data_IF_273497250790
#
_entry.id   IF_273497250790
#
_cell.length_a   1.000
_cell.length_b   1.000
_cell.length_c   1.000
_cell.angle_alpha   90.00
_cell.angle_beta   90.00
_cell.angle_gamma   90.00
#
_symmetry.space_group_name_H-M   'P 1'
#
loop_
_entity.id
_entity.type
_entity.pdbx_description
1 polymer ?
#
# COMPACT_ATOMS: atom_id res chain seq x y z
N UNK A 1 5.24 -27.07 0.45
CA UNK A 1 5.17 -27.55 2.24
C UNK A 1 6.93 -27.21 2.22
N UNK A 2 7.47 -27.55 1.53
CA UNK A 2 9.15 -27.63 1.70
C UNK A 2 9.77 -25.76 1.79
N UNK A 3 9.05 -24.90 1.13
CA UNK A 3 10.10 -23.76 1.35
C UNK A 3 9.22 -22.85 2.77
N UNK A 4 7.96 -23.41 3.00
CA UNK A 4 7.68 -22.44 4.49
C UNK A 4 8.09 -23.17 5.64
N UNK A 5 8.28 -24.81 5.21
CA UNK A 5 9.14 -25.14 6.55
C UNK A 5 10.77 -24.72 6.49
N UNK A 6 11.37 -24.45 5.23
CA UNK A 6 12.77 -24.01 5.62
C UNK A 6 13.07 -22.39 5.55
N UNK A 7 11.79 -21.87 5.93
CA UNK A 7 11.55 -20.57 6.21
C UNK A 7 11.28 -20.21 7.63
N UNK A 8 10.37 -21.16 8.36
CA UNK A 8 10.22 -21.06 9.96
C UNK A 8 11.60 -21.63 10.46
N UNK A 9 12.04 -22.72 10.14
CA UNK A 9 13.65 -23.00 10.46
C UNK A 9 14.22 -22.25 10.52
N UNK A 10 14.68 -21.37 9.33
CA UNK A 10 15.57 -19.96 9.75
C UNK A 10 15.13 -19.10 10.53
N UNK A 11 13.82 -19.28 10.48
CA UNK A 11 13.38 -17.80 11.62
C UNK A 11 13.58 -18.14 12.97
N UNK A 12 13.13 -19.59 13.58
CA UNK A 12 12.95 -20.14 15.00
C UNK A 12 15.05 -19.96 15.22
N UNK A 13 15.90 -20.29 14.32
CA UNK A 13 17.29 -20.52 14.16
C UNK A 13 17.56 -18.52 14.74
N UNK A 14 16.98 -17.95 13.95
CA UNK A 14 17.00 -16.59 14.02
C UNK A 14 16.78 -16.04 15.21
N UNK A 15 15.54 -16.30 16.13
CA UNK A 15 15.61 -15.98 17.43
C UNK A 15 16.10 -16.46 18.49
N UNK A 16 16.12 -17.83 18.31
CA UNK A 16 17.57 -18.41 19.20
C UNK A 16 18.65 -17.66 19.39
N UNK A 17 19.26 -16.83 18.29
CA UNK A 17 20.37 -16.30 18.01
C UNK A 17 20.18 -15.07 18.25
N UNK A 18 19.18 -14.64 18.31
CA UNK A 18 18.71 -13.31 19.14
C UNK A 18 18.86 -13.20 20.74
N UNK A 19 18.11 -14.30 21.09
CA UNK A 19 18.49 -14.83 22.60
C UNK A 19 20.25 -15.00 23.01
N UNK A 20 20.66 -15.72 22.67
CA UNK A 20 22.50 -16.04 22.99
C UNK A 20 22.83 -14.73 22.47
N UNK A 21 23.18 -13.90 21.56
CA UNK A 21 23.41 -12.37 21.39
C UNK A 21 22.69 -11.13 22.80
N UNK A 22 21.34 -11.52 23.27
CA UNK A 22 21.36 -11.30 24.83
C UNK A 22 21.76 -11.40 25.65
N UNK A 23 22.14 -12.40 25.75
CA UNK A 23 23.09 -13.55 26.60
C UNK A 23 24.39 -13.41 27.08
N UNK A 24 24.69 -12.47 26.27
CA UNK A 24 26.34 -11.93 25.96
C UNK A 24 26.32 -10.97 26.22
N UNK A 25 25.62 -9.91 26.38
CA UNK A 25 25.41 -8.48 26.43
C UNK A 25 25.38 -8.25 25.61
N UNK A 26 24.86 -8.20 24.49
CA UNK A 26 24.77 -7.34 23.22
C UNK A 26 23.51 -6.30 23.79
N UNK A 27 23.11 -5.30 23.52
CA UNK A 27 22.04 -4.38 23.50
C UNK A 27 20.72 -5.20 22.28
N UNK A 28 19.76 -5.05 23.48
CA UNK A 28 18.45 -5.31 21.97
C UNK A 28 18.47 -5.02 20.70
N UNK A 29 18.79 -2.94 20.79
CA UNK A 29 18.65 -2.81 19.55
C UNK A 29 19.88 -3.05 18.57
N UNK A 30 20.97 -3.47 18.91
CA UNK A 30 21.93 -4.26 18.00
C UNK A 30 21.59 -5.65 17.63
N UNK A 31 20.93 -6.54 18.36
CA UNK A 31 20.86 -7.76 18.60
C UNK A 31 19.62 -8.13 16.90
N UNK A 32 18.38 -7.09 17.30
CA UNK A 32 17.41 -7.14 16.26
C UNK A 32 17.57 -7.53 14.66
N UNK A 33 18.72 -7.34 14.63
CA UNK A 33 18.93 -7.00 13.28
C UNK A 33 19.47 -8.89 12.31
N UNK A 34 18.96 -9.28 13.55
CA UNK A 34 18.81 -11.07 13.20
C UNK A 34 17.46 -11.17 13.11
N UNK A 35 16.35 -10.42 13.31
CA UNK A 35 15.21 -10.72 13.30
C UNK A 35 14.37 -10.87 12.53
N UNK A 36 14.04 -11.81 11.06
CA UNK A 36 13.43 -11.77 9.70
C UNK A 36 12.28 -10.91 10.00
N UNK A 37 12.24 -9.93 8.51
CA UNK A 37 11.19 -8.81 8.59
C UNK A 37 9.53 -9.25 8.46
N UNK A 38 9.36 -10.71 8.34
CA UNK A 38 8.25 -11.86 8.37
C UNK A 38 7.69 -12.06 10.03
N UNK A 39 7.65 -11.12 10.93
CA UNK A 39 6.85 -10.70 12.28
C UNK A 39 6.01 -10.10 12.48
N UNK A 40 5.04 -10.81 12.87
CA UNK A 40 4.11 -9.84 13.57
C UNK A 40 4.45 -8.83 14.34
N UNK A 41 4.02 -7.75 14.36
CA UNK A 41 4.11 -6.62 15.18
C UNK A 41 2.86 -5.39 14.64
N UNK A 42 2.24 -4.86 16.32
CA UNK A 42 1.43 -4.20 16.44
C UNK A 42 1.50 -2.65 16.40
N UNK A 43 0.34 -2.12 15.59
CA UNK A 43 1.20 -0.98 14.95
C UNK A 43 -0.30 -0.16 15.05
N UNK A 44 -0.02 1.05 15.82
CA UNK A 44 -1.32 2.17 16.19
C UNK A 44 -0.68 2.93 14.94
N UNK A 45 -1.74 3.97 14.29
CA UNK A 45 -1.34 4.14 13.13
C UNK A 45 -2.35 5.61 13.39
N UNK A 46 -2.30 7.36 13.27
CA UNK A 46 -3.08 8.08 13.55
C UNK A 46 -3.00 9.24 12.03
N UNK A 47 -4.07 9.04 11.65
CA UNK A 47 -3.75 10.40 10.46
C UNK A 47 -4.82 11.20 10.40
N UNK A 48 -4.65 12.72 10.24
CA UNK A 48 -6.15 13.54 9.92
C UNK A 48 -7.00 12.96 8.47
N UNK A 49 -8.13 13.61 8.32
CA UNK A 49 -9.11 12.82 6.86
C UNK A 49 -7.62 13.33 5.46
N UNK A 50 -7.44 14.59 5.72
CA UNK A 50 -6.98 14.69 4.12
C UNK A 50 -5.34 13.98 3.87
N UNK A 51 -5.20 13.24 5.08
CA UNK A 51 -3.77 12.43 4.72
C UNK A 51 -4.62 10.98 4.04
N UNK A 52 -5.29 10.73 4.76
CA UNK A 52 -6.18 9.31 4.72
C UNK A 52 -6.64 9.60 3.22
N UNK A 53 -7.11 10.53 2.58
CA UNK A 53 -7.93 10.29 1.40
C UNK A 53 -7.03 10.65 0.40
N UNK A 54 -6.12 11.41 0.05
CA UNK A 54 -5.22 11.97 -0.67
C UNK A 54 -4.00 11.06 -0.59
N UNK A 55 -3.57 10.45 0.37
CA UNK A 55 -2.27 9.93 0.60
C UNK A 55 -2.62 8.54 1.05
N UNK A 56 -2.63 8.04 1.88
CA UNK A 56 -2.50 6.55 2.54
C UNK A 56 -3.31 5.86 1.41
N UNK A 57 -4.80 5.68 1.63
CA UNK A 57 -5.73 5.28 0.98
C UNK A 57 -5.36 5.25 -0.82
N UNK A 58 -5.40 5.96 -1.05
CA UNK A 58 -5.19 5.92 -2.70
C UNK A 58 -4.41 5.37 -3.29
N UNK A 59 -2.70 4.91 -1.94
CA UNK A 59 -1.41 4.55 -2.27
C UNK A 59 -1.90 3.01 -2.32
N UNK A 60 -2.19 2.81 -0.84
CA UNK A 60 -2.46 1.19 -0.29
C UNK A 60 -2.94 0.82 -0.59
N UNK A 61 -4.65 0.85 -1.14
CA UNK A 61 -5.69 0.27 -2.06
C UNK A 61 -5.25 -0.35 -3.58
N UNK A 62 -4.62 0.30 -4.39
CA UNK A 62 -3.75 -0.24 -5.41
C UNK A 62 -3.00 -0.92 -5.22
N UNK A 63 -3.17 -1.47 -6.65
CA UNK A 63 -3.09 -3.14 -7.02
C UNK A 63 -1.34 -3.14 -7.41
N UNK A 64 -0.60 -2.29 -7.12
CA UNK A 64 0.91 -2.00 -7.20
C UNK A 64 1.20 -1.96 -5.55
N UNK A 65 0.60 -1.93 -4.49
CA UNK A 65 0.50 -2.31 -3.26
C UNK A 65 1.32 -3.71 -2.81
N UNK A 66 2.36 -3.46 -1.96
CA UNK A 66 2.33 -5.14 -1.14
C UNK A 66 1.37 -5.85 -0.63
N UNK A 67 1.20 -6.96 -1.14
CA UNK A 67 -0.10 -8.02 -0.93
C UNK A 67 -0.58 -7.43 0.49
N UNK A 68 0.39 -7.76 1.48
CA UNK A 68 -0.11 -7.82 2.84
C UNK A 68 -0.36 -6.12 3.30
N UNK A 69 0.03 -5.31 2.48
CA UNK A 69 -0.47 -4.00 3.15
C UNK A 69 -1.76 -3.60 2.82
N UNK A 70 -2.00 -4.35 1.18
CA UNK A 70 -3.23 -3.68 0.35
C UNK A 70 -4.55 -4.63 1.57
N UNK A 71 -4.20 -5.75 1.75
CA UNK A 71 -4.88 -6.46 2.35
C UNK A 71 -5.50 -5.96 4.07
N UNK A 72 -4.70 -5.89 4.84
CA UNK A 72 -4.69 -5.15 5.97
C UNK A 72 -5.59 -3.97 5.60
N UNK A 73 -5.13 -2.71 4.43
CA UNK A 73 -5.83 -1.73 4.19
C UNK A 73 -7.59 -1.74 3.96
N UNK A 74 -7.81 -3.37 3.10
CA UNK A 74 -8.90 -3.41 2.66
C UNK A 74 -10.22 -3.69 4.02
N UNK A 75 -9.46 -4.35 5.23
CA UNK A 75 -10.00 -4.70 6.14
C UNK A 75 -9.91 -3.58 7.10
N UNK A 76 -9.03 -2.34 7.18
CA UNK A 76 -9.75 -1.03 7.93
C UNK A 76 -10.41 -0.39 6.80
N UNK A 77 -10.85 -0.23 5.63
CA UNK A 77 -11.97 0.38 4.56
C UNK A 77 -12.99 -0.16 5.23
N UNK A 78 -13.07 -1.28 4.98
CA UNK A 78 -14.27 -1.89 5.16
C UNK A 78 -14.67 -1.76 6.29
N UNK A 79 -13.95 -1.56 7.90
CA UNK A 79 -14.54 -1.17 8.95
C UNK A 79 -14.73 0.97 9.00
N UNK A 80 -13.95 1.10 8.30
CA UNK A 80 -14.25 2.32 8.36
C UNK A 80 -15.84 2.57 7.74
N UNK A 81 -15.92 2.37 6.55
CA UNK A 81 -17.22 2.52 5.75
C UNK A 81 -18.34 2.13 5.92
N UNK A 82 -17.99 0.60 7.32
CA UNK A 82 -19.33 0.48 7.80
C UNK A 82 -19.62 1.77 8.95
N UNK A 83 -18.78 1.89 9.75
CA UNK A 83 -18.85 2.93 10.85
C UNK A 83 -19.19 4.39 10.15
N UNK A 84 -18.38 4.82 8.94
CA UNK A 84 -19.04 6.09 8.59
C UNK A 84 -20.81 5.70 7.84
N UNK A 85 -21.24 4.53 7.37
CA UNK A 85 -22.38 4.78 7.20
C UNK A 85 -23.26 4.40 8.76
N UNK A 86 -23.21 3.90 9.25
CA UNK A 86 -23.61 4.24 11.15
C UNK A 86 -23.70 5.40 11.13
N UNK A 87 -22.72 6.51 11.18
CA UNK A 87 -22.76 7.77 10.76
C UNK A 87 -23.51 8.87 10.55
N UNK A 88 -24.16 8.35 9.54
CA UNK A 88 -24.65 8.97 8.06
C UNK A 88 -23.67 9.44 6.86
N UNK A 89 -22.54 9.08 7.29
CA UNK A 89 -21.59 9.80 6.02
C UNK A 89 -21.39 9.07 5.20
N UNK A 90 -22.57 8.39 4.58
CA UNK A 90 -21.80 7.23 3.53
C UNK A 90 -21.14 7.81 2.40
N UNK A 91 -21.69 9.47 2.30
CA UNK A 91 -20.63 9.71 0.74
C UNK A 91 -19.63 10.00 0.66
N UNK A 92 -18.95 9.76 2.05
CA UNK A 92 -17.47 10.33 2.09
C UNK A 92 -17.14 9.08 2.42
N UNK A 93 -17.10 7.26 2.82
CA UNK A 93 -16.94 6.14 2.04
C UNK A 93 -16.66 6.00 0.45
N UNK A 94 -17.37 6.92 -0.55
CA UNK A 94 -17.18 6.65 -1.57
C UNK A 94 -15.24 7.58 -2.06
N UNK A 95 -14.90 8.47 -1.45
CA UNK A 95 -13.93 9.05 -1.72
C UNK A 95 -12.72 7.90 -1.12
N UNK A 96 -12.69 7.63 -0.64
CA UNK A 96 -11.93 6.41 0.04
C UNK A 96 -11.70 4.99 -1.36
N UNK A 97 -10.87 5.80 -2.09
CA UNK A 97 -10.75 4.90 -3.46
C UNK A 97 -9.32 4.81 -3.63
N UNK A 98 -8.79 3.88 -4.79
CA UNK A 98 -7.55 3.79 -5.15
C UNK A 98 -7.10 5.01 -5.72
N UNK A 99 -6.12 5.47 -5.55
CA UNK A 99 -5.55 6.83 -6.85
C UNK A 99 -6.06 7.36 -8.14
N UNK A 100 -6.19 5.89 -8.74
CA UNK A 100 -6.46 5.90 -9.81
C UNK A 100 -7.90 6.24 -10.25
N UNK A 101 -8.92 6.75 -9.07
CA UNK A 101 -10.50 6.82 -9.37
C UNK A 101 -10.33 8.14 -8.52
N UNK A 102 -9.55 9.11 -8.08
CA UNK A 102 -9.59 9.95 -7.71
C UNK A 102 -9.01 10.84 -9.11
N UNK A 103 -8.04 10.45 -9.87
CA UNK A 103 -7.46 11.44 -10.58
C UNK A 103 -8.36 11.04 -12.30
N UNK A 104 -9.07 9.27 -12.66
CA UNK A 104 -9.44 9.32 -13.82
C UNK A 104 -9.37 8.74 -14.38
N UNK A 105 -7.95 8.30 -14.43
CA UNK A 105 -6.98 7.96 -14.85
C UNK A 105 -5.63 7.16 -14.64
N UNK A 106 -5.40 5.67 -14.51
CA UNK A 106 -4.24 5.00 -14.12
C UNK A 106 -2.62 5.59 -14.53
N UNK A 107 -1.84 6.23 -12.83
CA UNK A 107 -0.86 6.94 -12.78
C UNK A 107 0.42 5.76 -13.44
N UNK A 108 -0.19 4.77 -12.96
CA UNK A 108 0.92 3.25 -13.07
C UNK A 108 1.63 3.06 -14.46
N UNK A 109 2.65 2.31 -14.59
CA UNK A 109 3.42 2.03 -15.66
C UNK A 109 2.43 0.95 -16.50
N UNK A 110 2.11 0.04 -15.98
CA UNK A 110 0.94 -1.12 -16.02
C UNK A 110 -0.26 -0.53 -15.57
N UNK A 111 -1.14 -0.76 -16.40
CA UNK A 111 -3.26 -0.30 -15.83
C UNK A 111 -3.43 -1.69 -15.01
N UNK A 112 -4.31 -1.40 -13.89
CA UNK A 112 -4.78 -3.04 -13.52
C UNK A 112 -6.36 -2.80 -13.73
N UNK A 113 -6.91 -4.00 -13.27
CA UNK A 113 -8.82 -4.54 -14.05
C UNK A 113 -9.63 -3.11 -12.90
N UNK A 114 -9.22 -2.60 -11.86
CA UNK A 114 -9.79 -1.50 -10.95
C UNK A 114 -9.89 -0.60 -11.99
N UNK A 115 -9.16 0.03 -12.90
CA UNK A 115 -9.79 1.78 -14.11
C UNK A 115 -10.40 0.62 -14.52
N UNK A 116 -11.52 -0.58 -15.07
CA UNK A 116 -12.68 -0.31 -15.74
C UNK A 116 -13.64 -0.02 -14.94
N UNK A 117 -13.71 0.17 -13.71
CA UNK A 117 -14.80 0.55 -12.76
C UNK A 117 -15.28 1.94 -13.34
N UNK A 118 -13.94 2.66 -14.13
CA UNK A 118 -14.23 4.17 -13.94
C UNK A 118 -14.85 4.17 -15.65
N UNK A 119 -13.69 3.74 -16.43
CA UNK A 119 -13.49 3.73 -18.22
C UNK A 119 -13.63 2.38 -18.63
N UNK A 120 -15.01 2.21 -18.63
CA UNK A 120 -15.20 0.91 -19.48
C UNK A 120 -14.00 -0.25 -20.49
N UNK A 121 -13.89 0.94 -21.42
CA UNK A 121 -13.26 0.90 -22.49
C UNK A 121 -11.41 1.21 -22.73
N UNK A 122 -10.98 1.41 -21.06
CA UNK A 122 -9.63 1.52 -21.02
C UNK A 122 -8.65 0.23 -21.56
N UNK A 123 -8.27 0.85 -22.48
CA UNK A 123 -7.05 -0.29 -23.38
C UNK A 123 -5.71 0.16 -23.10
N UNK A 124 -4.59 -0.32 -23.63
CA UNK A 124 -3.06 -0.33 -23.45
C UNK A 124 -2.81 1.35 -24.62
N UNK A 125 -3.60 1.54 -25.83
CA UNK A 125 -3.55 1.77 -26.59
C UNK A 125 -3.85 3.72 -26.04
N UNK A 126 -5.11 3.62 -25.64
CA UNK A 126 -5.64 4.77 -24.32
C UNK A 126 -4.29 5.29 -23.54
N UNK A 127 -4.23 4.35 -22.59
CA UNK A 127 -3.36 4.36 -21.51
C UNK A 127 -1.78 5.01 -22.03
N UNK A 128 -1.39 4.78 -23.31
CA UNK A 128 -0.35 5.13 -23.71
C UNK A 128 0.11 6.39 -24.18
N UNK A 129 -1.24 6.95 -24.62
CA UNK A 129 -1.79 8.05 -25.85
C UNK A 129 -1.78 9.02 -24.80
N UNK A 130 -2.33 8.80 -23.16
CA UNK A 130 -2.86 9.18 -22.21
C UNK A 130 -1.22 10.17 -21.86
N UNK A 131 -0.53 8.77 -21.78
CA UNK A 131 0.86 9.18 -20.89
C UNK A 131 1.68 10.24 -21.89
N UNK A 132 2.04 10.04 -23.15
CA UNK A 132 2.55 10.74 -24.09
C UNK A 132 2.73 12.08 -23.85
N UNK A 133 0.42 12.54 -24.11
CA UNK A 133 -0.09 13.52 -23.78
C UNK A 133 0.65 14.39 -22.59
N UNK A 134 0.61 13.75 -21.20
CA UNK A 134 0.69 14.02 -19.70
C UNK A 134 2.34 14.41 -19.84
N UNK A 135 3.08 13.48 -20.20
CA UNK A 135 4.70 14.10 -20.44
C UNK A 135 4.96 14.89 -21.63
N UNK A 136 4.29 14.87 -23.07
CA UNK A 136 4.43 16.64 -23.28
C UNK A 136 3.95 17.78 -22.38
N UNK A 137 3.09 17.44 -21.43
CA UNK A 137 2.88 18.71 -20.79
C UNK A 137 3.80 19.05 -19.94
N UNK A 138 4.01 18.27 -18.95
CA UNK A 138 4.93 18.86 -18.19
C UNK A 138 6.11 18.75 -18.43
N UNK A 139 6.65 18.53 -19.84
CA UNK A 139 8.05 18.81 -20.44
C UNK A 139 8.15 20.59 -20.79
N UNK A 140 7.04 21.01 -21.28
CA UNK A 140 6.21 22.37 -21.80
C UNK A 140 5.91 22.98 -20.68
N UNK A 141 5.54 22.37 -19.41
CA UNK A 141 5.90 23.69 -18.09
C UNK A 141 6.95 23.38 -17.16
N UNK A 142 7.85 22.62 -17.94
CA UNK A 142 9.43 22.80 -17.56
C UNK A 142 10.34 23.69 -18.06
N UNK A 143 10.15 23.75 -19.70
CA UNK A 143 10.44 24.55 -20.13
C UNK A 143 10.30 26.52 -19.90
N UNK A 144 9.11 26.52 -18.87
CA UNK A 144 8.53 27.80 -18.64
C UNK A 144 9.61 27.88 -17.64
N UNK A 145 10.20 27.17 -16.44
CA UNK A 145 10.69 27.58 -15.11
C UNK A 145 12.42 27.46 -15.30
#
# INVERSE_FOLDING_TARGET
>A
KDFLQKYLEVALFAFESYGDLLGEGIKPRDAIFLIPRAIKIDIIQEYNLYNLLAGYYPLRLCQTAEEEMKRNTLKEVRAIKNLLSQKGYKWLADFISPKCHTVGFCPEEKFCGQIFELVKNYNQQFHQEMKKDLEKKFQKFKSIY
#
